data_IF_717935293450
#
_entry.id   IF_717935293450
#
_cell.length_a   1.000
_cell.length_b   1.000
_cell.length_c   1.000
_cell.angle_alpha   90.00
_cell.angle_beta   90.00
_cell.angle_gamma   90.00
#
_symmetry.space_group_name_H-M   'P 1'
#
loop_
_entity.id
_entity.type
_entity.pdbx_description
1 polymer ?
#
# COMPACT_ATOMS: atom_id res chain seq x y z
N UNK A 1 78.54 -60.52 -23.05
CA UNK A 1 78.30 -59.95 -22.38
C UNK A 1 79.30 -58.53 -21.80
N UNK A 2 78.45 -57.66 -21.78
CA UNK A 2 76.82 -56.95 -21.12
C UNK A 2 77.11 -55.57 -21.09
N UNK A 3 76.82 -54.38 -21.78
CA UNK A 3 76.64 -53.10 -21.90
C UNK A 3 75.61 -52.70 -21.50
N UNK A 4 75.96 -52.43 -19.87
CA UNK A 4 74.85 -51.57 -19.01
C UNK A 4 75.13 -50.07 -19.28
N UNK A 5 73.95 -49.63 -20.15
CA UNK A 5 73.03 -48.70 -20.60
C UNK A 5 72.60 -48.28 -19.12
N UNK A 6 72.80 -47.03 -18.51
CA UNK A 6 72.12 -46.13 -16.97
C UNK A 6 71.39 -45.42 -18.39
N UNK A 7 70.13 -45.70 -18.03
CA UNK A 7 69.05 -44.09 -18.57
C UNK A 7 69.08 -43.25 -17.14
N UNK A 8 69.71 -41.97 -17.62
CA UNK A 8 69.31 -40.89 -16.49
C UNK A 8 68.05 -40.39 -16.29
N UNK A 9 66.92 -41.17 -15.32
CA UNK A 9 65.88 -40.12 -15.27
C UNK A 9 65.74 -39.43 -14.57
N UNK A 10 65.71 -38.13 -15.77
CA UNK A 10 65.24 -36.82 -15.92
C UNK A 10 64.09 -36.83 -15.04
N UNK A 11 63.81 -36.24 -13.86
CA UNK A 11 62.71 -35.97 -12.68
C UNK A 11 62.12 -34.64 -12.97
N UNK A 12 60.82 -34.86 -13.90
CA UNK A 12 60.13 -33.77 -14.34
C UNK A 12 59.34 -32.87 -13.29
N UNK A 13 60.14 -32.14 -13.17
CA UNK A 13 59.86 -31.41 -11.75
C UNK A 13 59.11 -29.93 -12.76
N UNK A 14 58.94 -29.88 -13.67
CA UNK A 14 58.33 -28.86 -14.16
C UNK A 14 56.76 -28.51 -14.62
N UNK A 15 56.43 -30.48 -14.59
CA UNK A 15 55.01 -30.55 -15.29
C UNK A 15 54.11 -30.36 -13.96
N UNK A 16 54.59 -30.48 -12.90
CA UNK A 16 53.57 -30.57 -11.85
C UNK A 16 53.14 -28.92 -11.23
N UNK A 17 54.30 -28.02 -11.56
CA UNK A 17 54.65 -26.72 -11.17
C UNK A 17 53.20 -26.00 -11.80
N UNK A 18 53.72 -26.27 -12.98
CA UNK A 18 52.60 -25.60 -14.12
C UNK A 18 51.29 -26.09 -14.25
N UNK A 19 50.74 -27.05 -13.61
CA UNK A 19 49.74 -27.70 -13.54
C UNK A 19 48.90 -27.10 -12.21
N UNK A 20 49.93 -26.83 -10.98
CA UNK A 20 49.34 -26.10 -9.68
C UNK A 20 49.39 -24.82 -10.19
N UNK A 21 50.36 -24.16 -10.93
CA UNK A 21 49.84 -23.12 -11.26
C UNK A 21 48.76 -22.82 -12.06
N UNK A 22 48.26 -23.36 -13.03
CA UNK A 22 46.99 -23.28 -13.90
C UNK A 22 45.86 -23.46 -12.96
N UNK A 23 45.72 -24.60 -12.29
CA UNK A 23 44.90 -24.29 -10.82
C UNK A 23 44.58 -23.27 -10.41
N UNK A 24 45.13 -22.90 -9.96
CA UNK A 24 45.80 -21.31 -8.72
C UNK A 24 44.62 -20.76 -10.03
N UNK A 25 45.49 -20.03 -11.05
CA UNK A 25 44.77 -19.47 -11.76
C UNK A 25 43.31 -19.36 -11.91
N UNK A 26 42.75 -20.71 -12.42
CA UNK A 26 41.28 -21.06 -12.56
C UNK A 26 40.61 -20.43 -10.90
N UNK A 27 41.25 -20.98 -10.28
CA UNK A 27 40.33 -20.46 -9.08
C UNK A 27 39.99 -19.23 -8.72
N UNK A 28 41.47 -18.83 -8.89
CA UNK A 28 41.35 -17.25 -8.27
C UNK A 28 40.33 -16.42 -9.36
N UNK A 29 40.15 -16.78 -11.17
CA UNK A 29 39.12 -16.36 -11.66
C UNK A 29 38.00 -16.94 -11.64
N UNK A 30 37.90 -18.27 -11.26
CA UNK A 30 36.47 -18.38 -10.37
C UNK A 30 35.69 -17.53 -9.07
N UNK A 31 36.79 -17.25 -8.48
CA UNK A 31 36.51 -16.50 -7.06
C UNK A 31 36.36 -15.37 -7.43
N UNK A 32 36.77 -14.75 -8.25
CA UNK A 32 36.76 -13.47 -9.27
C UNK A 32 35.16 -12.96 -9.74
N UNK A 33 35.04 -14.44 -10.58
CA UNK A 33 33.54 -14.28 -11.12
C UNK A 33 32.53 -14.48 -10.16
N UNK A 34 32.78 -14.78 -8.74
CA UNK A 34 31.66 -15.39 -8.27
C UNK A 34 31.79 -14.28 -7.08
N UNK A 35 32.93 -13.26 -6.50
CA UNK A 35 32.61 -12.51 -5.76
C UNK A 35 32.73 -11.13 -6.46
N UNK A 36 33.01 -10.92 -7.12
CA UNK A 36 33.33 -9.02 -7.89
C UNK A 36 31.96 -9.04 -8.07
N UNK A 37 30.53 -9.75 -8.54
CA UNK A 37 29.46 -9.17 -8.60
C UNK A 37 28.92 -8.64 -7.00
N UNK A 38 29.25 -9.27 -6.21
CA UNK A 38 28.79 -8.90 -4.88
C UNK A 38 29.40 -7.75 -4.22
N UNK A 39 30.81 -7.31 -4.78
CA UNK A 39 31.60 -6.31 -4.19
C UNK A 39 30.72 -5.06 -5.48
N UNK A 40 30.45 -5.33 -6.22
CA UNK A 40 29.86 -3.90 -7.40
C UNK A 40 28.12 -4.36 -7.35
N UNK A 41 27.53 -5.27 -6.78
CA UNK A 41 25.72 -5.08 -6.15
C UNK A 41 25.83 -3.66 -5.49
N UNK A 42 24.99 -3.02 -5.93
CA UNK A 42 24.98 -1.54 -4.94
C UNK A 42 24.00 -2.20 -4.45
N UNK A 43 24.06 -1.85 -2.55
CA UNK A 43 23.65 -2.18 -1.80
C UNK A 43 22.73 -1.24 -1.78
N UNK A 44 21.41 -1.90 -1.71
CA UNK A 44 19.75 -1.56 -1.73
C UNK A 44 20.10 -1.33 -0.36
N UNK A 45 20.26 0.29 -0.32
CA UNK A 45 19.91 1.12 0.94
C UNK A 45 18.33 0.80 1.13
N UNK A 46 17.93 0.64 2.50
CA UNK A 46 16.79 0.59 2.92
C UNK A 46 16.00 2.20 2.37
N UNK A 47 14.68 2.24 1.98
CA UNK A 47 13.69 3.22 2.13
C UNK A 47 13.83 3.90 3.45
N UNK A 48 13.99 5.12 3.24
CA UNK A 48 13.75 6.51 4.36
C UNK A 48 12.93 6.80 4.41
N UNK A 49 11.95 7.45 5.23
CA UNK A 49 10.73 7.90 5.88
C UNK A 49 10.15 9.13 4.25
N UNK A 50 10.93 9.87 4.14
CA UNK A 50 10.63 10.68 2.80
C UNK A 50 10.33 10.22 1.51
N UNK A 51 11.18 9.17 1.53
CA UNK A 51 11.32 8.18 -0.09
C UNK A 51 10.13 7.67 -0.04
N UNK A 52 8.95 7.25 0.53
CA UNK A 52 7.85 6.44 0.82
C UNK A 52 7.23 7.21 0.39
N UNK A 53 5.95 5.92 -0.65
CA UNK A 53 5.48 6.64 -1.09
C UNK A 53 4.21 5.30 -1.57
N UNK A 54 2.50 5.98 -2.07
CA UNK A 54 1.78 4.72 -1.88
C UNK A 54 1.53 5.55 -3.00
N UNK A 55 0.65 4.54 -4.35
CA UNK A 55 0.66 4.93 -5.50
C UNK A 55 -1.06 3.89 -6.27
N UNK A 56 -1.43 4.69 -6.84
CA UNK A 56 -2.75 4.11 -7.50
C UNK A 56 -2.58 3.94 -8.96
N UNK A 57 -3.01 2.50 -9.51
CA UNK A 57 -2.03 2.21 -10.99
C UNK A 57 -3.56 2.45 -11.69
N UNK A 58 -3.94 3.70 -12.57
CA UNK A 58 -4.98 4.01 -13.47
C UNK A 58 -5.32 3.24 -14.57
N UNK A 59 -6.18 2.88 -15.35
CA UNK A 59 -6.59 1.93 -16.04
C UNK A 59 -5.70 1.76 -17.73
N UNK A 60 -4.87 3.55 -17.79
CA UNK A 60 -4.08 2.97 -18.60
C UNK A 60 -2.65 2.91 -18.30
N UNK A 61 -2.30 2.08 -17.01
CA UNK A 61 -1.33 1.45 -16.33
C UNK A 61 -0.44 3.11 -15.70
N UNK A 62 -1.19 4.05 -15.91
CA UNK A 62 -0.08 5.01 -15.23
C UNK A 62 -0.35 5.12 -13.76
N UNK A 63 0.88 5.71 -12.98
CA UNK A 63 1.08 5.43 -11.44
C UNK A 63 0.12 6.80 -11.18
N UNK A 64 -0.16 6.78 -9.96
CA UNK A 64 -0.42 8.10 -9.77
C UNK A 64 -0.04 8.42 -7.32
N UNK A 65 0.60 8.76 -7.95
CA UNK A 65 1.57 8.94 -6.78
C UNK A 65 0.95 9.90 -5.61
N UNK A 66 0.75 9.58 -4.49
CA UNK A 66 0.90 10.11 -2.78
C UNK A 66 1.50 9.39 -2.11
N UNK A 67 1.88 10.63 -0.84
CA UNK A 67 2.34 10.44 -0.08
C UNK A 67 1.27 9.74 1.39
N UNK A 68 2.00 8.61 1.81
CA UNK A 68 1.43 7.56 2.90
C UNK A 68 0.20 8.31 3.56
N UNK A 69 0.37 9.38 4.25
CA UNK A 69 -0.54 10.09 4.70
C UNK A 69 -2.18 10.69 3.60
N UNK A 70 -1.76 11.18 3.06
CA UNK A 70 -2.48 11.07 2.01
C UNK A 70 -3.29 10.50 1.26
N UNK A 71 -2.60 9.13 0.93
CA UNK A 71 -3.19 7.58 0.96
C UNK A 71 -4.20 7.01 1.73
N UNK A 72 -3.79 7.64 3.50
CA UNK A 72 -4.29 7.37 4.11
C UNK A 72 -5.86 8.15 4.23
N UNK A 73 -5.94 9.50 4.02
CA UNK A 73 -6.76 10.28 3.86
C UNK A 73 -8.13 9.98 2.55
N UNK A 74 -7.52 9.25 1.42
CA UNK A 74 -8.36 9.26 0.16
C UNK A 74 -9.25 7.86 0.87
N UNK A 75 -8.30 7.13 1.25
CA UNK A 75 -8.60 5.85 2.04
C UNK A 75 -10.09 5.92 2.40
N UNK A 76 -10.01 7.15 3.22
CA UNK A 76 -11.28 7.65 4.66
C UNK A 76 -12.56 8.26 3.60
N UNK A 77 -12.08 8.49 2.71
CA UNK A 77 -13.03 9.16 1.64
C UNK A 77 -14.06 8.05 1.15
N UNK A 78 -12.67 7.43 0.54
CA UNK A 78 -13.66 6.15 -0.28
C UNK A 78 -14.62 4.53 0.25
N UNK A 79 -13.39 4.86 1.84
CA UNK A 79 -14.65 3.63 2.80
C UNK A 79 -15.98 4.40 3.27
N UNK A 80 -15.74 5.83 3.31
CA UNK A 80 -17.00 6.68 3.62
C UNK A 80 -18.51 6.15 2.40
N UNK A 81 -17.98 6.06 1.14
CA UNK A 81 -18.30 6.47 0.16
C UNK A 81 -19.17 4.82 0.25
N UNK A 82 -18.16 3.81 0.39
CA UNK A 82 -18.76 2.60 0.49
C UNK A 82 -19.79 2.12 1.72
N UNK A 83 -19.36 2.78 2.87
CA UNK A 83 -20.26 2.38 4.00
C UNK A 83 -21.51 3.07 3.93
N UNK A 84 -21.73 4.49 2.78
CA UNK A 84 -23.43 5.03 2.66
C UNK A 84 -23.49 4.09 1.26
N UNK A 85 -23.14 3.05 0.38
CA UNK A 85 -23.59 2.23 -0.39
C UNK A 85 -24.00 3.46 -1.99
N UNK A 86 -22.75 4.18 -1.79
CA UNK A 86 -22.48 4.95 -3.23
C UNK A 86 -21.51 4.95 -4.21
N UNK A 87 -22.24 5.17 -4.87
CA UNK A 87 -21.08 4.40 -6.10
C UNK A 87 -19.54 5.06 -6.26
N UNK A 88 -18.72 4.54 -7.14
CA UNK A 88 -17.34 4.28 -7.31
C UNK A 88 -17.00 5.55 -7.65
N UNK A 89 -17.75 6.77 -8.13
CA UNK A 89 -17.91 7.83 -8.90
C UNK A 89 -18.10 9.06 -7.80
N UNK A 90 -19.17 8.38 -6.55
CA UNK A 90 -18.90 9.25 -5.45
C UNK A 90 -17.85 9.27 -4.61
N UNK A 91 -16.91 8.24 -4.95
CA UNK A 91 -15.47 8.67 -3.93
C UNK A 91 -14.32 9.25 -4.79
N UNK A 92 -14.95 9.14 -6.51
CA UNK A 92 -13.96 9.98 -7.31
C UNK A 92 -13.85 11.46 -7.23
N UNK A 93 -15.66 11.85 -7.37
CA UNK A 93 -15.64 13.32 -6.78
C UNK A 93 -14.75 14.07 -5.62
N UNK A 94 -15.17 13.30 -4.21
CA UNK A 94 -15.10 13.72 -3.22
C UNK A 94 -13.00 13.38 -3.11
N UNK A 95 -12.62 12.67 -3.72
CA UNK A 95 -10.80 12.48 -4.17
C UNK A 95 -10.69 13.50 -4.94
N UNK A 96 -11.18 13.68 -5.83
CA UNK A 96 -10.51 14.73 -6.81
C UNK A 96 -10.89 16.39 -6.12
N UNK A 97 -12.33 16.39 -5.22
CA UNK A 97 -12.36 17.73 -4.52
C UNK A 97 -10.97 18.31 -3.31
N UNK A 98 -11.25 17.09 -2.51
CA UNK A 98 -10.19 17.10 -1.37
C UNK A 98 -8.71 17.59 -1.77
N UNK A 99 -8.56 16.78 -3.12
CA UNK A 99 -6.90 16.75 -3.69
C UNK A 99 -6.89 18.36 -3.88
N UNK A 100 -7.90 18.97 -4.78
CA UNK A 100 -8.24 20.44 -5.59
C UNK A 100 -7.42 21.38 -3.63
N UNK A 101 -8.74 21.55 -2.84
CA UNK A 101 -8.65 21.95 -1.91
C UNK A 101 -7.55 21.89 -1.06
N UNK A 102 -6.92 20.54 -0.83
CA UNK A 102 -5.92 20.66 0.14
C UNK A 102 -5.28 19.70 0.00
N UNK A 103 -4.63 19.48 -0.85
CA UNK A 103 -4.04 18.33 -1.70
C UNK A 103 -4.11 16.76 -0.58
N UNK A 104 -5.09 16.38 -0.27
CA UNK A 104 -5.79 15.27 0.52
C UNK A 104 -4.91 15.57 2.04
N UNK A 105 -4.89 17.04 2.32
CA UNK A 105 -4.50 16.95 3.98
C UNK A 105 -5.15 18.12 4.92
N UNK A 106 -5.69 17.38 6.08
CA UNK A 106 -6.51 18.09 6.85
C UNK A 106 -5.81 19.24 7.65
N UNK A 107 -6.08 20.34 6.90
CA UNK A 107 -5.29 21.32 7.10
C UNK A 107 -5.96 22.21 8.37
N UNK A 108 -5.47 22.81 9.46
CA UNK A 108 -6.43 23.48 10.48
C UNK A 108 -6.07 25.37 10.34
N UNK A 109 -6.26 25.52 8.98
CA UNK A 109 -5.93 26.95 8.35
C UNK A 109 -6.44 26.90 6.65
N UNK A 110 -6.81 28.15 5.93
CA UNK A 110 -7.36 28.40 4.53
C UNK A 110 -7.60 29.48 4.46
N UNK A 111 -8.22 29.93 3.45
CA UNK A 111 -8.82 31.40 3.19
C UNK A 111 -9.57 31.37 4.06
N UNK A 112 -9.85 32.87 4.75
CA UNK A 112 -10.61 33.33 5.84
C UNK A 112 -10.78 32.26 7.04
N UNK A 113 -11.76 31.17 6.94
CA UNK A 113 -12.43 30.47 8.02
C UNK A 113 -12.56 28.64 7.36
N UNK A 114 -11.65 28.68 5.93
CA UNK A 114 -11.96 27.20 5.57
C UNK A 114 -10.71 26.61 6.75
N UNK A 115 -11.15 25.36 6.60
CA UNK A 115 -10.72 24.23 7.37
C UNK A 115 -10.90 22.71 6.68
N UNK A 116 -9.95 22.06 7.05
CA UNK A 116 -10.01 20.68 6.77
C UNK A 116 -10.04 20.56 5.41
N UNK A 117 -10.45 18.25 5.48
CA UNK A 117 -9.87 17.79 3.66
C UNK A 117 -10.42 18.72 2.60
N UNK A 118 -12.20 19.34 2.97
CA UNK A 118 -12.45 19.83 2.06
C UNK A 118 -12.50 21.44 1.64
N UNK A 119 -11.56 22.10 2.46
CA UNK A 119 -11.42 23.65 2.99
C UNK A 119 -12.95 24.24 3.31
N UNK A 120 -13.65 23.48 4.02
CA UNK A 120 -15.17 23.90 4.45
C UNK A 120 -15.52 25.05 5.18
N UNK A 121 -16.36 26.22 5.01
CA UNK A 121 -16.50 27.46 5.67
C UNK A 121 -17.54 27.09 6.48
N UNK A 122 -17.43 27.31 8.62
CA UNK A 122 -18.44 27.19 9.59
C UNK A 122 -19.20 28.75 8.83
N UNK A 123 -18.72 29.87 8.59
CA UNK A 123 -19.41 30.74 8.35
C UNK A 123 -19.96 30.83 7.60
N UNK A 124 -20.27 29.81 6.25
CA UNK A 124 -21.61 29.39 5.11
C UNK A 124 -21.98 28.66 5.67
N UNK A 125 -22.12 27.38 6.95
CA UNK A 125 -23.08 26.69 7.27
C UNK A 125 -22.83 24.91 6.97
N UNK A 126 -21.16 25.50 7.15
CA UNK A 126 -20.72 23.38 6.54
C UNK A 126 -20.56 23.04 8.15
N UNK A 127 -20.94 23.61 9.03
CA UNK A 127 -20.78 23.35 10.76
C UNK A 127 -20.31 23.88 11.63
N UNK A 128 -19.30 23.53 12.80
CA UNK A 128 -18.41 24.52 13.45
C UNK A 128 -17.28 23.79 12.84
N UNK A 129 -16.05 24.64 13.54
CA UNK A 129 -14.51 24.75 13.33
C UNK A 129 -14.28 23.21 13.65
N UNK A 130 -14.71 22.99 14.73
CA UNK A 130 -14.26 21.41 15.19
C UNK A 130 -14.93 20.07 14.41
N UNK A 131 -16.40 20.27 13.99
CA UNK A 131 -16.75 19.38 13.09
C UNK A 131 -16.12 19.34 11.62
N UNK A 132 -15.57 20.64 11.08
CA UNK A 132 -15.34 20.65 9.45
C UNK A 132 -13.50 20.18 9.35
N UNK A 133 -13.26 20.21 10.83
CA UNK A 133 -11.66 19.81 11.42
C UNK A 133 -11.83 18.70 11.47
N UNK A 134 -13.02 17.60 11.88
CA UNK A 134 -12.97 16.19 12.18
C UNK A 134 -13.53 15.15 10.11
N UNK A 135 -12.08 14.91 10.06
CA UNK A 135 -12.42 14.37 8.60
C UNK A 135 -13.51 13.19 8.43
N UNK A 136 -14.11 12.40 9.48
CA UNK A 136 -15.31 12.08 9.03
C UNK A 136 -16.51 12.61 8.72
N UNK A 137 -16.61 13.59 9.86
CA UNK A 137 -17.73 14.96 9.61
C UNK A 137 -17.66 15.21 8.03
N UNK A 138 -16.67 15.83 7.68
CA UNK A 138 -16.47 17.03 6.90
C UNK A 138 -16.18 15.94 5.57
N UNK A 139 -16.24 14.82 5.67
CA UNK A 139 -16.85 13.94 4.45
C UNK A 139 -18.07 13.59 4.30
N UNK A 140 -18.64 13.21 5.49
CA UNK A 140 -19.40 12.79 5.24
C UNK A 140 -21.03 13.78 5.05
N UNK A 141 -20.56 14.76 5.47
CA UNK A 141 -21.40 16.70 5.16
C UNK A 141 -21.19 16.83 3.62
N UNK A 142 -19.72 16.26 3.14
CA UNK A 142 -19.34 16.63 1.49
C UNK A 142 -20.43 15.97 0.59
N UNK A 143 -20.47 14.86 0.83
CA UNK A 143 -21.14 13.48 0.25
C UNK A 143 -23.30 14.33 0.72
N UNK A 144 -23.27 14.32 2.18
CA UNK A 144 -24.84 14.96 1.80
C UNK A 144 -25.11 16.19 1.26
N UNK A 145 -24.16 17.15 0.49
CA UNK A 145 -24.53 18.01 -0.70
C UNK A 145 -24.46 17.27 -2.04
N UNK A 146 -23.56 16.34 -2.12
CA UNK A 146 -23.51 15.68 -3.12
C UNK A 146 -24.57 14.84 -3.66
N UNK A 147 -25.10 14.54 -2.96
CA UNK A 147 -26.19 13.69 -3.15
C UNK A 147 -27.70 15.26 -2.89
N UNK A 148 -27.40 16.11 -3.42
CA UNK A 148 -28.63 17.25 -3.96
C UNK A 148 -27.92 17.78 -5.23
N UNK A 149 -27.30 17.10 -5.77
CA UNK A 149 -26.57 18.12 -6.50
C UNK A 149 -27.51 17.44 -7.77
N UNK A 150 -28.01 17.88 -8.66
CA UNK A 150 -28.88 16.68 -10.19
C UNK A 150 -27.99 16.63 -10.92
N UNK A 151 -28.27 15.18 -11.25
CA UNK A 151 -27.51 13.92 -11.79
C UNK A 151 -26.07 14.08 -11.57
N UNK A 152 -25.69 13.75 -10.27
CA UNK A 152 -23.94 14.23 -9.53
C UNK A 152 -23.49 12.87 -10.13
N UNK A 153 -24.81 11.54 -10.28
CA UNK A 153 -23.76 9.82 -10.69
C UNK A 153 -23.44 10.23 -12.43
N UNK A 154 -23.78 11.06 -12.71
CA UNK A 154 -23.54 10.82 -14.42
C UNK A 154 -22.52 12.08 -14.71
N UNK A 155 -22.83 13.43 -14.39
CA UNK A 155 -21.99 14.65 -14.97
C UNK A 155 -20.47 14.64 -14.95
N UNK A 156 -19.58 14.93 -15.38
CA UNK A 156 -18.18 15.17 -15.09
C UNK A 156 -17.74 15.25 -13.32
N UNK A 157 -16.41 15.14 -13.39
CA UNK A 157 -16.03 14.99 -12.00
C UNK A 157 -16.45 16.52 -11.48
N UNK A 158 -15.54 17.06 -12.66
CA UNK A 158 -14.97 19.01 -12.23
C UNK A 158 -16.41 19.62 -11.99
N UNK A 159 -17.99 18.96 -12.41
CA UNK A 159 -18.81 19.58 -12.67
C UNK A 159 -19.55 19.32 -11.04
N UNK A 160 -19.67 18.19 -11.01
CA UNK A 160 -20.59 17.74 -9.28
C UNK A 160 -19.57 18.11 -8.44
N UNK A 161 -18.28 18.22 -8.37
CA UNK A 161 -17.46 18.97 -7.53
C UNK A 161 -17.43 20.31 -7.18
N UNK A 162 -17.96 20.86 -8.57
CA UNK A 162 -18.30 22.49 -9.01
C UNK A 162 -19.79 22.20 -8.15
N UNK A 163 -20.74 22.00 -8.14
CA UNK A 163 -21.72 22.54 -8.09
C UNK A 163 -21.98 22.04 -6.22
N UNK A 164 -21.21 21.37 -5.74
CA UNK A 164 -21.08 21.02 -4.35
C UNK A 164 -20.49 22.48 -3.65
N UNK A 165 -18.80 22.54 -4.04
CA UNK A 165 -18.18 23.32 -4.06
C UNK A 165 -18.42 25.08 -3.47
N UNK A 166 -19.14 25.37 -5.00
CA UNK A 166 -18.89 26.60 -5.82
C UNK A 166 -18.09 27.52 -5.55
N UNK A 167 -16.92 26.66 -5.88
CA UNK A 167 -15.53 27.59 -6.06
C UNK A 167 -15.04 28.89 -7.32
N UNK A 168 -14.62 29.61 -7.21
CA UNK A 168 -14.30 30.85 -8.02
C UNK A 168 -13.49 30.21 -9.58
N UNK A 169 -12.61 28.70 -9.52
CA UNK A 169 -12.23 28.39 -10.38
C UNK A 169 -12.73 26.34 -10.45
N UNK A 170 -13.82 26.56 -11.26
CA UNK A 170 -14.44 25.09 -11.72
C UNK A 170 -13.45 24.09 -12.56
N UNK A 171 -12.82 24.54 -13.40
CA UNK A 171 -12.16 24.21 -14.21
C UNK A 171 -10.85 23.63 -13.63
N UNK A 172 -10.20 23.48 -12.36
CA UNK A 172 -9.25 23.16 -11.51
C UNK A 172 -9.21 21.36 -11.54
N UNK A 173 -11.09 21.00 -11.19
CA UNK A 173 -11.10 20.01 -10.73
C UNK A 173 -10.92 19.21 -11.13
N UNK A 174 -11.01 19.15 -12.69
CA UNK A 174 -10.98 18.65 -13.97
C UNK A 174 -9.48 17.95 -14.38
N UNK A 175 -8.57 18.06 -13.77
CA UNK A 175 -6.93 18.06 -13.18
C UNK A 175 -6.49 16.81 -12.47
N UNK A 176 -7.63 16.63 -11.48
CA UNK A 176 -7.35 16.00 -10.30
C UNK A 176 -8.18 14.43 -11.05
N UNK A 177 -9.29 14.40 -11.69
CA UNK A 177 -10.37 13.08 -12.31
C UNK A 177 -9.51 11.89 -12.49
N UNK A 178 -8.75 12.10 -13.43
CA UNK A 178 -7.72 11.09 -13.45
C UNK A 178 -6.93 10.06 -12.57
N UNK A 179 -6.20 11.15 -11.33
CA UNK A 179 -5.70 10.52 -10.30
C UNK A 179 -7.09 10.49 -9.39
N UNK A 180 -7.84 10.65 -9.08
CA UNK A 180 -9.17 10.22 -8.55
C UNK A 180 -9.54 8.56 -8.50
N UNK A 181 -9.76 9.06 -9.67
CA UNK A 181 -10.45 7.81 -10.31
C UNK A 181 -9.85 6.84 -10.30
N UNK A 182 -8.21 6.55 -10.36
CA UNK A 182 -7.22 5.54 -9.90
C UNK A 182 -7.58 5.28 -8.25
N UNK A 183 -7.20 6.08 -7.59
CA UNK A 183 -7.09 5.96 -6.38
C UNK A 183 -8.66 5.38 -5.41
N UNK A 184 -10.07 5.97 -6.03
CA UNK A 184 -11.30 5.75 -6.21
C UNK A 184 -11.36 4.15 -6.62
N UNK A 185 -11.10 3.79 -8.10
CA UNK A 185 -11.13 2.03 -8.32
C UNK A 185 -10.57 1.31 -7.36
N UNK A 186 -9.35 1.60 -6.80
CA UNK A 186 -8.61 0.74 -6.24
C UNK A 186 -9.33 0.90 -4.75
N UNK A 187 -9.44 1.86 -3.85
CA UNK A 187 -9.98 1.87 -2.67
C UNK A 187 -11.51 1.26 -2.22
N UNK A 188 -11.93 1.26 -3.29
CA UNK A 188 -13.34 0.54 -3.43
C UNK A 188 -13.32 -0.50 -3.43
N UNK A 189 -12.23 -1.12 -4.41
CA UNK A 189 -12.33 -2.82 -4.57
C UNK A 189 -12.74 -2.77 -6.02
N UNK A 190 -13.27 -1.57 -6.86
CA UNK A 190 -13.59 -2.10 -8.08
C UNK A 190 -12.99 -2.60 -9.07
N UNK A 191 -11.58 -1.92 -9.05
CA UNK A 191 -9.86 -2.93 -9.65
C UNK A 191 -9.21 -3.71 -8.39
N UNK A 192 -8.63 -4.34 -8.77
CA UNK A 192 -7.96 -5.54 -7.90
C UNK A 192 -6.08 -4.93 -8.18
N UNK A 193 -5.69 -5.25 -6.91
CA UNK A 193 -4.09 -4.72 -6.88
C UNK A 193 -3.93 -3.57 -7.41
N UNK A 194 -4.48 -2.38 -7.42
CA UNK A 194 -3.74 -1.28 -7.81
C UNK A 194 -3.27 -0.59 -7.02
N UNK A 195 -4.03 -1.02 -5.94
CA UNK A 195 -3.11 0.14 -4.74
C UNK A 195 -2.17 -0.25 -3.77
N UNK A 196 -1.16 0.15 -4.11
CA UNK A 196 0.37 0.32 -3.48
C UNK A 196 0.77 1.17 -2.61
N UNK A 197 1.60 0.57 -1.42
CA UNK A 197 2.87 1.73 -0.91
C UNK A 197 4.43 0.72 -1.01
N UNK A 198 5.12 1.80 -0.90
CA UNK A 198 6.33 1.15 -0.76
C UNK A 198 7.16 1.71 0.38
N UNK A 199 7.64 0.82 1.20
CA UNK A 199 7.73 2.26 2.49
C UNK A 199 9.14 1.64 3.22
N UNK A 200 9.58 2.58 4.18
CA UNK A 200 10.53 2.60 5.13
C UNK A 200 10.72 0.93 6.06
N UNK A 201 11.53 0.10 6.30
CA UNK A 201 11.46 -0.90 7.26
C UNK A 201 10.65 -0.65 8.35
N UNK A 202 9.60 -1.16 8.84
CA UNK A 202 8.74 -1.16 9.95
C UNK A 202 9.65 -1.24 11.35
N UNK A 203 9.01 0.27 12.37
CA UNK A 203 10.01 0.09 13.62
C UNK A 203 9.51 -0.95 14.92
N UNK A 204 8.33 -0.86 14.64
CA UNK A 204 7.18 -1.37 15.56
C UNK A 204 5.57 -1.69 14.87
N UNK A 205 5.01 -2.53 14.77
CA UNK A 205 3.41 -3.30 14.57
C UNK A 205 2.29 -2.55 16.06
N UNK A 206 1.16 -2.70 15.62
CA UNK A 206 0.17 -2.39 16.54
C UNK A 206 -1.25 -3.19 16.12
N UNK A 207 -0.87 -4.29 16.44
CA UNK A 207 -2.14 -5.38 15.83
C UNK A 207 -3.19 -5.42 17.30
N UNK A 208 -3.19 -4.87 17.96
CA UNK A 208 -4.60 -4.69 18.62
C UNK A 208 -5.22 -3.28 18.22
N UNK A 209 -4.53 -2.06 17.63
CA UNK A 209 -5.07 -1.09 17.01
C UNK A 209 -5.69 -1.59 15.68
N UNK A 210 -4.53 -2.26 14.69
CA UNK A 210 -5.50 -2.65 13.46
C UNK A 210 -6.59 -3.52 13.96
N UNK A 211 -6.98 -4.13 14.41
CA UNK A 211 -8.16 -5.40 14.83
C UNK A 211 -9.27 -4.29 15.33
N UNK A 212 -8.87 -3.30 16.09
CA UNK A 212 -10.45 -2.14 16.32
C UNK A 212 -10.46 -1.23 15.34
N UNK A 213 -9.46 -0.82 14.50
CA UNK A 213 -9.86 -0.30 13.16
C UNK A 213 -10.44 -0.56 11.85
N UNK A 214 -10.27 -2.03 11.88
CA UNK A 214 -10.48 -3.06 11.03
C UNK A 214 -12.03 -3.23 11.53
N UNK A 215 -12.86 -3.53 12.72
CA UNK A 215 -13.86 -3.70 13.02
C UNK A 215 -14.61 -1.91 12.93
N UNK A 216 -14.20 -1.26 13.17
CA UNK A 216 -14.73 0.15 12.51
C UNK A 216 -14.85 0.61 11.28
N UNK A 217 -14.01 0.04 10.50
CA UNK A 217 -13.69 0.49 9.20
C UNK A 217 -14.61 -0.10 8.25
N UNK A 218 -14.63 -1.97 8.64
CA UNK A 218 -15.27 -3.06 7.45
C UNK A 218 -15.94 -3.93 8.23
N UNK A 219 -16.94 -3.36 8.80
CA UNK A 219 -17.78 -3.89 9.69
C UNK A 219 -18.10 -5.26 9.26
N UNK A 220 -17.98 -5.91 8.23
CA UNK A 220 -18.64 -6.70 7.65
C UNK A 220 -17.52 -8.00 7.54
N UNK A 221 -15.99 -7.61 7.88
CA UNK A 221 -15.27 -8.54 8.24
C UNK A 221 -14.76 -9.31 9.15
N UNK A 222 -14.66 -10.34 9.34
CA UNK A 222 -14.49 -11.62 10.32
C UNK A 222 -13.17 -11.20 10.82
N UNK A 223 -12.39 -10.54 11.96
CA UNK A 223 -10.21 -10.90 11.97
C UNK A 223 -10.24 -11.86 12.97
N UNK A 224 -9.19 -13.02 12.93
CA UNK A 224 -8.58 -13.44 13.64
C UNK A 224 -7.10 -13.71 13.72
N UNK A 225 -6.50 -13.45 15.05
CA UNK A 225 -4.94 -13.23 15.40
C UNK A 225 -4.57 -14.59 15.57
N UNK A 226 -3.52 -15.12 14.63
CA UNK A 226 -2.70 -16.27 15.13
C UNK A 226 -1.29 -15.37 15.64
N UNK A 227 -0.85 -15.62 16.94
CA UNK A 227 -0.21 -15.60 17.71
C UNK A 227 0.99 -16.27 17.40
N UNK A 228 2.41 -15.41 17.60
CA UNK A 228 3.41 -15.84 16.49
C UNK A 228 3.76 -16.96 17.33
N UNK A 229 3.38 -18.03 18.36
CA UNK A 229 3.77 -19.01 19.07
C UNK A 229 2.51 -20.40 18.46
N UNK A 230 1.11 -20.26 18.39
CA UNK A 230 -0.06 -20.94 18.21
C UNK A 230 -0.36 -21.08 19.61
N UNK A 231 -0.18 -20.55 20.67
CA UNK A 231 -0.80 -20.33 22.01
C UNK A 231 -2.07 -19.38 21.79
N UNK A 232 -3.32 -19.61 21.80
CA UNK A 232 -4.17 -18.42 22.77
C UNK A 232 -4.15 -18.55 24.28
N UNK A 233 -3.82 -17.31 23.95
CA UNK A 233 -3.69 -16.90 25.67
C UNK A 233 -3.34 -15.67 26.20
N UNK A 234 -4.58 -15.55 27.09
CA UNK A 234 -4.89 -13.74 27.06
C UNK A 234 -3.90 -13.01 28.16
N UNK A 235 -3.85 -11.54 27.72
CA UNK A 235 -3.02 -10.49 28.04
C UNK A 235 -2.35 -10.94 29.60
N UNK A 236 -1.01 -10.65 30.00
CA UNK A 236 -0.53 -9.79 30.38
C UNK A 236 1.07 -10.45 30.12
N UNK A 237 1.77 -9.29 29.95
CA UNK A 237 3.30 -8.91 29.95
C UNK A 237 3.72 -8.18 28.96
N UNK A 238 4.50 -6.97 29.41
CA UNK A 238 5.85 -6.21 28.48
C UNK A 238 6.93 -7.53 27.90
N UNK A 239 6.54 -7.69 26.94
CA UNK A 239 7.29 -8.49 26.03
C UNK A 239 7.79 -8.07 24.63
N UNK A 240 9.24 -7.63 24.47
CA UNK A 240 9.86 -7.49 23.60
C UNK A 240 9.84 -8.61 22.29
N UNK A 241 8.91 -9.05 21.73
CA UNK A 241 8.86 -10.28 20.45
C UNK A 241 9.53 -9.07 19.50
N UNK A 242 10.64 -10.54 19.01
CA UNK A 242 11.11 -10.32 17.64
C UNK A 242 9.91 -11.40 16.91
N UNK A 243 8.85 -11.46 17.14
CA UNK A 243 8.06 -12.81 16.25
C UNK A 243 7.31 -11.79 15.34
N UNK A 244 7.16 -12.24 14.50
CA UNK A 244 5.97 -11.86 13.49
C UNK A 244 5.25 -12.14 13.80
N UNK A 245 3.64 -11.60 13.81
CA UNK A 245 2.15 -11.75 13.73
C UNK A 245 1.41 -11.50 12.73
N UNK A 246 0.84 -12.74 12.93
CA UNK A 246 0.03 -12.83 11.80
C UNK A 246 -1.52 -12.68 12.14
N UNK A 247 -2.31 -11.63 11.01
CA UNK A 247 -3.74 -11.79 11.23
C UNK A 247 -4.18 -12.10 10.18
N UNK A 248 -5.52 -13.04 10.15
CA UNK A 248 -6.18 -13.50 8.88
C UNK A 248 -7.52 -12.56 9.02
N UNK A 249 -7.99 -12.30 8.26
CA UNK A 249 -8.78 -11.37 7.65
C UNK A 249 -10.12 -12.20 7.19
N UNK A 250 -11.34 -12.91 7.37
CA UNK A 250 -12.19 -13.52 6.56
C UNK A 250 -13.22 -13.06 6.32
N UNK A 251 -13.38 -12.91 4.51
CA UNK A 251 -14.54 -12.57 4.23
C UNK A 251 -15.66 -12.74 4.59
N UNK A 252 -17.30 -12.28 4.43
CA UNK A 252 -18.55 -12.87 4.44
C UNK A 252 -18.23 -14.39 4.04
N UNK A 253 -19.42 -15.31 3.93
CA UNK A 253 -19.76 -16.25 3.47
C UNK A 253 -20.85 -15.56 2.68
N UNK A 254 -21.26 -16.47 1.63
CA UNK A 254 -22.66 -15.92 1.00
C UNK A 254 -22.55 -14.97 0.09
N UNK A 255 -21.25 -14.40 -0.40
CA UNK A 255 -21.00 -13.59 -1.35
C UNK A 255 -21.23 -13.56 -2.65
N UNK A 256 -21.66 -13.32 -3.83
CA UNK A 256 -21.21 -13.68 -4.99
C UNK A 256 -20.07 -13.21 -5.41
N UNK A 257 -19.19 -14.12 -6.60
CA UNK A 257 -18.01 -13.98 -6.79
C UNK A 257 -17.72 -12.45 -6.77
N UNK A 258 -18.01 -11.91 -7.48
CA UNK A 258 -17.61 -10.23 -7.93
C UNK A 258 -17.45 -9.24 -6.72
N UNK A 259 -18.59 -9.67 -5.68
CA UNK A 259 -18.77 -8.88 -4.36
C UNK A 259 -17.58 -8.89 -3.07
N UNK A 260 -17.36 -10.41 -3.50
CA UNK A 260 -16.25 -11.12 -2.71
C UNK A 260 -14.64 -10.61 -3.11
N UNK A 261 -14.51 -10.79 -4.79
CA UNK A 261 -13.75 -10.18 -5.00
C UNK A 261 -13.44 -8.36 -4.60
N UNK A 262 -14.28 -7.77 -4.85
CA UNK A 262 -15.07 -5.83 -4.46
C UNK A 262 -13.76 -6.18 -3.24
N UNK A 263 -14.77 -6.62 -2.26
CA UNK A 263 -14.46 -6.73 -0.78
C UNK A 263 -13.04 -7.10 -0.63
N UNK A 264 -13.07 -8.10 -1.09
CA UNK A 264 -11.10 -8.51 -0.87
C UNK A 264 -10.13 -7.30 -1.15
N UNK A 265 -10.46 -6.82 -2.23
CA UNK A 265 -9.76 -5.58 -3.15
C UNK A 265 -9.67 -4.57 -2.01
N UNK A 266 -10.83 -4.07 -1.74
CA UNK A 266 -11.45 -2.82 -0.62
C UNK A 266 -10.68 -3.27 0.14
N UNK A 267 -10.69 -4.48 1.24
CA UNK A 267 -9.87 -4.70 2.26
C UNK A 267 -8.43 -4.43 2.51
N UNK A 268 -7.75 -4.96 1.11
CA UNK A 268 -6.61 -4.68 0.92
C UNK A 268 -5.50 -3.95 0.47
N UNK A 269 -6.56 -2.89 -0.22
CA UNK A 269 -6.23 -1.50 -0.54
C UNK A 269 -6.33 -0.35 0.86
N UNK A 270 -7.37 -0.58 1.95
CA UNK A 270 -7.37 0.40 2.81
C UNK A 270 -6.03 -0.23 3.53
N UNK A 271 -5.69 -1.66 3.73
CA UNK A 271 -4.83 -2.33 4.47
C UNK A 271 -3.47 -1.70 4.38
N UNK A 272 -3.64 -1.21 2.58
CA UNK A 272 -1.55 -1.19 1.97
C UNK A 272 -1.75 0.12 2.51
N UNK A 273 -2.92 1.25 2.51
CA UNK A 273 -2.48 2.82 2.59
C UNK A 273 -2.21 2.57 4.54
N UNK A 274 -2.67 1.74 4.73
CA UNK A 274 -2.60 2.10 6.72
C UNK A 274 -1.41 0.85 6.85
N UNK A 275 -0.50 0.60 6.13
CA UNK A 275 0.59 -0.39 6.66
C UNK A 275 1.59 0.58 7.02
N UNK A 276 2.03 1.96 6.64
CA UNK A 276 2.75 2.61 7.61
C UNK A 276 2.45 2.31 9.18
N UNK A 277 1.20 2.71 9.42
CA UNK A 277 0.48 3.54 10.67
C UNK A 277 0.24 1.94 11.57
N UNK A 278 0.09 0.84 11.44
CA UNK A 278 0.02 -0.05 12.26
C UNK A 278 1.33 -1.25 11.55
N UNK A 279 2.42 -1.15 11.25
CA UNK A 279 3.82 -1.93 11.31
C UNK A 279 3.34 -3.11 10.22
N UNK A 280 2.44 -2.92 9.20
CA UNK A 280 1.96 -4.40 8.32
C UNK A 280 3.50 -4.28 7.44
N UNK A 281 4.07 -5.44 7.43
CA UNK A 281 5.33 -5.96 6.48
C UNK A 281 4.86 -6.45 5.38
N UNK A 282 3.77 -7.20 5.23
CA UNK A 282 3.07 -7.85 3.97
C UNK A 282 1.74 -8.19 4.09
N UNK A 283 1.29 -8.70 3.09
CA UNK A 283 -0.23 -8.65 2.60
C UNK A 283 0.08 -10.05 1.88
N UNK A 284 -0.94 -10.73 2.17
CA UNK A 284 -1.32 -11.86 0.78
C UNK A 284 -3.21 -12.08 0.90
N UNK A 285 -3.67 -11.73 -0.04
CA UNK A 285 -5.17 -11.60 -0.76
C UNK A 285 -5.13 -12.21 -2.03
N UNK A 286 -5.88 -12.81 -2.35
CA UNK A 286 -6.61 -13.46 -3.53
C UNK A 286 -5.57 -13.80 -4.08
N UNK A 287 -4.21 -14.34 -3.46
CA UNK A 287 -3.62 -15.55 -4.31
C UNK A 287 -2.69 -14.77 -5.17
N UNK A 288 -2.43 -13.46 -4.28
CA UNK A 288 -1.42 -12.04 -4.37
C UNK A 288 -0.65 -11.65 -3.45
N UNK A 289 0.54 -11.53 -3.22
CA UNK A 289 1.43 -11.09 -2.61
C UNK A 289 1.86 -9.28 -2.26
N UNK A 290 1.70 -8.67 -1.31
CA UNK A 290 2.61 -7.61 -1.04
C UNK A 290 3.36 -7.49 0.03
N UNK A 291 4.65 -6.86 -0.54
CA UNK A 291 5.47 -6.16 1.05
C UNK A 291 5.74 -5.28 0.75
N UNK A 292 6.06 -4.28 1.93
CA UNK A 292 6.11 -3.04 2.26
C UNK A 292 7.30 -2.78 1.48
N UNK A 293 8.70 -3.41 1.58
CA UNK A 293 9.53 -3.42 0.96
C UNK A 293 10.01 -2.76 -0.70
N UNK A 294 9.51 -3.88 -1.23
CA UNK A 294 9.09 -3.92 -2.57
C UNK A 294 8.24 -3.02 -3.38
N UNK A 295 6.92 -3.05 -2.69
CA UNK A 295 5.56 -2.31 -2.70
C UNK A 295 4.96 -2.47 -4.10
N UNK A 296 5.10 -3.57 -4.56
CA UNK A 296 4.45 -3.93 -5.94
C UNK A 296 3.32 -5.23 -5.51
N UNK A 297 2.06 -5.56 -5.77
CA UNK A 297 1.78 -6.74 -5.61
C UNK A 297 2.47 -7.90 -7.07
N UNK A 298 2.42 -9.04 -6.60
CA UNK A 298 2.62 -9.93 -7.22
C UNK A 298 2.18 -11.65 -7.25
N UNK A 299 1.73 -12.05 -8.02
CA UNK A 299 1.24 -13.46 -7.94
C UNK A 299 -0.16 -13.94 -9.29
N UNK A 300 -0.76 -14.45 -8.96
CA UNK A 300 -2.54 -14.25 -9.81
C UNK A 300 -3.52 -14.41 -9.17
N UNK A 301 -5.09 -14.30 -9.27
CA UNK A 301 -5.68 -14.34 -8.33
C UNK A 301 -6.27 -15.76 -8.72
N UNK A 302 -6.56 -16.23 -7.38
CA UNK A 302 -6.98 -17.65 -7.38
C UNK A 302 -8.83 -17.77 -6.33
N UNK A 303 -9.33 -16.44 -6.10
CA UNK A 303 -10.57 -16.20 -5.63
C UNK A 303 -10.77 -16.42 -4.14
N UNK A 304 -9.15 -16.47 -3.20
CA UNK A 304 -9.24 -16.84 -1.80
C UNK A 304 -10.57 -16.23 -0.75
N UNK A 305 -10.94 -16.73 -0.05
CA UNK A 305 -12.06 -15.82 1.23
C UNK A 305 -11.01 -15.25 2.16
N UNK A 306 -10.08 -15.45 2.40
CA UNK A 306 -9.00 -14.73 3.55
C UNK A 306 -7.88 -13.64 2.69
N UNK A 307 -7.72 -12.64 3.72
CA UNK A 307 -7.24 -12.03 3.92
C UNK A 307 -6.08 -11.68 4.96
N UNK A 308 -4.18 -12.22 4.57
CA UNK A 308 -3.66 -12.54 5.70
C UNK A 308 -2.71 -11.18 6.14
N UNK A 309 -2.52 -10.55 7.15
CA UNK A 309 -2.17 -9.71 7.48
C UNK A 309 -0.20 -9.97 8.33
N UNK A 310 0.94 -9.43 7.30
CA UNK A 310 1.74 -10.01 8.26
C UNK A 310 2.55 -8.66 8.93
N UNK A 311 2.76 -9.06 10.42
CA UNK A 311 3.28 -7.45 10.95
C UNK A 311 4.63 -7.61 11.71
N UNK A 312 5.42 -6.41 11.87
CA UNK A 312 6.58 -6.41 11.95
C UNK A 312 6.89 -7.18 13.33
#
# INVERSE_FOLDING_TARGET
>A
MGQQVRYGRRRSHGAGALIAAVILVVAVLIAAWTLLPRLFTPRETARTAEEAYCAAVSSDGARRTLTPDQAQNAALIANIAVTRGLPDHAATVAIATAMQESRLTNLDYGDLDSLGLFQQRPSQGWGTAEQVSDMTYATNIFYDHLLQVPDWETIPVEDAAQEVQRSGYPELYATWDAMARAWASGLTGERSADVTCALEPAISSDADGLVAAIGGTLPNVNVSVAPPNGKTGTNNGAATNTASTTLTITLPDGLSADNRTRLCWQTAGWLVTHARQYGIDALHADGMDWNRKAGTWTGTETAEQTVTVTLA
#
